data_IF_740632661647
#
_entry.id   IF_740632661647
#
_cell.length_a   1.000
_cell.length_b   1.000
_cell.length_c   1.000
_cell.angle_alpha   90.00
_cell.angle_beta   90.00
_cell.angle_gamma   90.00
#
_symmetry.space_group_name_H-M   'P 1'
#
loop_
_entity.id
_entity.type
_entity.pdbx_description
1 polymer ?
#
# COMPACT_ATOMS: atom_id res chain seq x y z
N UNK A 1 -23.59 6.79 -2.77
CA UNK A 1 -22.72 7.35 -3.59
C UNK A 1 -23.12 9.13 -3.00
N UNK A 2 -23.33 9.67 -2.21
CA UNK A 2 -24.24 10.61 -1.90
C UNK A 2 -22.91 12.14 -1.48
N UNK A 3 -23.56 12.93 -2.31
CA UNK A 3 -23.45 14.13 -1.83
C UNK A 3 -23.64 15.00 -0.59
N UNK A 4 -22.21 15.69 -0.12
CA UNK A 4 -22.75 16.12 1.34
C UNK A 4 -22.03 17.32 1.32
N UNK A 5 -22.39 18.78 1.94
CA UNK A 5 -21.99 20.09 2.44
C UNK A 5 -20.85 19.95 3.38
N UNK A 6 -19.55 21.15 3.32
CA UNK A 6 -18.54 20.91 4.50
C UNK A 6 -19.13 21.26 5.73
N UNK A 7 -20.41 21.66 6.71
CA UNK A 7 -21.12 21.54 7.38
C UNK A 7 -21.66 20.20 7.96
N UNK A 8 -22.06 19.04 7.11
CA UNK A 8 -22.22 17.92 7.45
C UNK A 8 -21.04 16.66 7.25
N UNK A 9 -20.42 17.21 6.80
CA UNK A 9 -19.09 16.68 6.80
C UNK A 9 -18.02 17.05 7.84
N UNK A 10 -18.98 17.88 8.82
CA UNK A 10 -17.82 18.50 9.45
C UNK A 10 -18.94 17.47 11.36
N UNK A 11 -20.26 17.49 10.95
CA UNK A 11 -20.55 16.87 12.25
C UNK A 11 -20.40 16.11 12.76
N UNK A 12 -19.51 14.49 11.95
CA UNK A 12 -18.66 13.31 12.57
C UNK A 12 -17.57 13.77 13.17
N UNK A 13 -16.44 14.64 13.68
CA UNK A 13 -15.35 15.18 13.36
C UNK A 13 -15.59 16.58 14.55
N UNK A 14 -14.07 16.08 15.39
CA UNK A 14 -14.07 17.60 16.31
C UNK A 14 -13.09 18.42 15.96
N UNK A 15 -13.43 18.87 14.65
CA UNK A 15 -13.04 19.27 13.64
C UNK A 15 -13.66 20.78 13.41
N UNK A 16 -12.68 22.19 13.83
CA UNK A 16 -13.36 23.00 13.17
C UNK A 16 -13.73 23.29 11.61
N UNK A 17 -14.25 23.76 11.39
CA UNK A 17 -14.90 24.23 9.66
C UNK A 17 -13.47 24.75 8.71
N UNK A 18 -12.69 25.91 9.05
CA UNK A 18 -11.49 25.90 8.71
C UNK A 18 -10.64 25.04 8.57
N UNK A 19 -10.89 23.91 9.39
CA UNK A 19 -9.60 22.65 9.40
C UNK A 19 -10.26 21.62 8.67
N UNK A 20 -11.48 21.28 8.83
CA UNK A 20 -12.37 20.50 7.63
C UNK A 20 -12.11 21.36 6.01
N UNK A 21 -11.96 22.02 6.23
CA UNK A 21 -11.89 23.13 4.54
C UNK A 21 -10.49 22.74 3.99
N UNK A 22 -9.22 22.72 5.03
CA UNK A 22 -8.13 22.88 4.73
C UNK A 22 -7.87 20.99 4.54
N UNK A 23 -8.63 20.14 4.82
CA UNK A 23 -8.65 18.93 4.57
C UNK A 23 -9.45 18.36 3.10
N UNK A 24 -10.39 19.07 2.76
CA UNK A 24 -11.40 18.94 1.75
C UNK A 24 -10.11 19.60 0.74
N UNK A 25 -9.44 20.31 0.77
CA UNK A 25 -8.77 21.03 -0.47
C UNK A 25 -8.09 20.41 -0.53
N UNK A 26 -7.15 19.69 0.32
CA UNK A 26 -6.23 18.99 0.04
C UNK A 26 -6.54 17.47 -1.01
N UNK A 27 -7.84 17.10 -0.46
CA UNK A 27 -8.31 15.70 -1.29
C UNK A 27 -8.71 16.27 -2.28
N UNK A 28 -9.24 17.16 -2.73
CA UNK A 28 -9.70 17.98 -3.98
C UNK A 28 -8.33 17.94 -4.77
N UNK A 29 -7.47 18.68 -4.44
CA UNK A 29 -6.25 18.79 -5.22
C UNK A 29 -5.19 16.86 -5.62
N UNK A 30 -5.46 16.42 -4.82
CA UNK A 30 -5.17 15.08 -5.05
C UNK A 30 -6.89 14.17 -6.09
N UNK A 31 -7.37 15.31 -6.52
CA UNK A 31 -8.72 14.76 -7.07
C UNK A 31 -9.43 13.37 -6.71
N UNK A 32 -9.13 13.28 -5.25
CA UNK A 32 -9.82 12.33 -4.56
C UNK A 32 -11.86 12.81 -4.55
N UNK A 33 -12.00 13.96 -4.52
CA UNK A 33 -13.25 14.59 -4.56
C UNK A 33 -13.78 15.98 -5.86
N UNK A 34 -14.40 15.90 -6.27
CA UNK A 34 -14.82 17.45 -6.59
C UNK A 34 -15.40 18.11 -5.90
N UNK A 35 -15.51 19.70 -6.03
CA UNK A 35 -16.42 20.39 -5.36
C UNK A 35 -16.86 21.54 -6.60
N UNK A 36 -18.26 21.84 -7.09
CA UNK A 36 -18.50 22.86 -7.76
C UNK A 36 -18.02 24.46 -7.31
N UNK A 37 -17.91 25.18 -8.10
CA UNK A 37 -16.71 26.29 -7.60
C UNK A 37 -18.72 27.51 -7.94
N UNK A 38 -19.94 27.71 -8.52
CA UNK A 38 -20.68 28.20 -8.84
C UNK A 38 -22.02 28.29 -8.05
N UNK A 39 -21.55 27.07 -6.62
CA UNK A 39 -23.16 27.58 -5.68
C UNK A 39 -22.72 28.09 -3.85
N UNK A 40 -23.86 28.88 -3.63
CA UNK A 40 -23.84 28.74 -2.30
C UNK A 40 -23.34 27.40 -1.16
N UNK A 41 -23.66 26.24 -1.75
CA UNK A 41 -23.91 24.92 -1.56
C UNK A 41 -22.80 24.11 -2.56
N UNK A 42 -21.79 23.86 -1.64
CA UNK A 42 -20.30 23.02 -2.43
C UNK A 42 -20.89 21.54 -2.15
N UNK A 43 -21.80 21.27 -2.54
CA UNK A 43 -21.57 19.67 -2.63
C UNK A 43 -19.94 19.10 -2.73
N UNK A 44 -19.26 18.43 -2.03
CA UNK A 44 -18.72 17.32 -1.98
C UNK A 44 -18.74 16.39 -2.33
N UNK A 45 -18.12 15.68 -3.52
CA UNK A 45 -18.91 14.49 -4.19
C UNK A 45 -17.14 13.51 -4.30
N UNK A 46 -17.30 11.86 -3.61
CA UNK A 46 -15.92 11.29 -3.54
C UNK A 46 -15.81 11.04 -5.29
N UNK A 47 -14.90 10.68 -5.32
CA UNK A 47 -14.15 10.28 -6.96
C UNK A 47 -13.55 8.82 -6.24
N UNK A 48 -14.44 8.02 -6.98
CA UNK A 48 -14.59 6.67 -6.77
C UNK A 48 -13.31 5.90 -7.87
N UNK A 49 -13.10 6.46 -8.83
CA UNK A 49 -12.09 6.19 -9.99
C UNK A 49 -10.53 6.23 -9.58
N UNK A 50 -10.22 7.52 -8.83
CA UNK A 50 -9.08 7.72 -7.84
C UNK A 50 -8.38 6.82 -7.07
N UNK A 51 -9.58 6.63 -6.08
CA UNK A 51 -9.38 5.41 -5.00
C UNK A 51 -8.54 3.98 -6.05
N UNK A 52 -9.51 3.66 -7.08
CA UNK A 52 -9.36 2.35 -7.92
C UNK A 52 -7.89 2.89 -8.28
N UNK A 53 -7.69 3.81 -9.06
CA UNK A 53 -6.36 3.90 -9.44
C UNK A 53 -5.24 3.66 -8.41
N UNK A 54 -5.81 4.37 -7.61
CA UNK A 54 -4.17 4.19 -6.62
C UNK A 54 -4.21 2.52 -5.54
N UNK A 55 -5.22 2.04 -5.37
CA UNK A 55 -5.31 0.80 -5.03
C UNK A 55 -4.76 0.01 -6.05
N UNK A 56 -4.77 0.15 -7.33
CA UNK A 56 -4.47 -0.90 -8.60
C UNK A 56 -2.89 -0.79 -7.99
N UNK A 57 -2.40 0.55 -7.76
CA UNK A 57 -0.69 0.60 -7.66
C UNK A 57 -0.24 0.27 -6.95
N UNK A 58 -0.81 0.45 -5.88
CA UNK A 58 -0.51 -0.46 -4.67
C UNK A 58 -0.22 -2.16 -4.81
N UNK A 59 -1.32 -2.63 -5.76
CA UNK A 59 -1.78 -3.93 -5.53
C UNK A 59 -0.40 -4.14 -6.57
N UNK A 60 0.22 -3.47 -7.77
CA UNK A 60 1.02 -3.34 -8.42
C UNK A 60 2.52 -4.18 -8.27
N UNK A 61 2.34 -2.82 -6.95
CA UNK A 61 3.69 -2.82 -6.33
C UNK A 61 3.90 -4.06 -4.74
N UNK A 62 2.94 -4.57 -4.27
CA UNK A 62 2.72 -6.11 -3.88
C UNK A 62 3.46 -6.88 -4.78
N UNK A 63 2.72 -7.26 -5.84
CA UNK A 63 3.52 -8.33 -6.97
C UNK A 63 4.68 -8.27 -7.22
N UNK A 64 5.50 -6.56 -7.36
CA UNK A 64 6.61 -6.55 -7.43
C UNK A 64 7.90 -7.25 -5.89
N UNK A 65 6.92 -7.13 -5.16
CA UNK A 65 8.06 -7.42 -4.09
C UNK A 65 7.40 -8.94 -3.86
N UNK A 66 6.77 -9.51 -4.01
CA UNK A 66 6.41 -10.77 -3.84
C UNK A 66 7.04 -11.90 -4.19
N UNK A 67 7.39 -11.60 -6.09
CA UNK A 67 8.80 -11.60 -7.19
C UNK A 67 9.95 -11.62 -6.51
N UNK A 68 10.27 -10.45 -5.59
CA UNK A 68 11.29 -10.32 -5.44
C UNK A 68 11.87 -11.26 -4.06
N UNK A 69 11.00 -11.37 -3.02
CA UNK A 69 11.03 -12.07 -1.87
C UNK A 69 11.32 -13.64 -2.26
N UNK A 70 10.44 -14.32 -3.60
CA UNK A 70 10.32 -15.73 -4.18
C UNK A 70 11.83 -16.10 -4.72
N UNK A 71 12.39 -15.35 -5.28
CA UNK A 71 13.92 -14.89 -5.75
C UNK A 71 14.72 -15.51 -4.58
N UNK A 72 14.57 -14.51 -3.82
CA UNK A 72 15.67 -14.33 -2.38
C UNK A 72 15.15 -15.60 -1.63
N UNK A 73 14.10 -16.06 -1.74
CA UNK A 73 14.21 -18.29 -0.99
C UNK A 73 14.55 -18.66 -1.44
N UNK A 74 14.42 -18.54 -3.09
CA UNK A 74 15.27 -19.50 -4.04
C UNK A 74 16.65 -19.49 -4.26
N UNK A 75 17.36 -18.39 -3.67
CA UNK A 75 18.66 -18.07 -3.49
C UNK A 75 18.93 -18.75 -2.38
N UNK A 76 18.32 -18.23 -0.94
CA UNK A 76 18.47 -18.71 0.50
C UNK A 76 18.67 -20.59 0.12
N UNK A 77 17.77 -20.73 -0.10
CA UNK A 77 17.49 -22.44 -0.54
C UNK A 77 18.47 -23.04 -0.70
N UNK A 78 19.06 -22.48 -1.95
CA UNK A 78 20.38 -23.26 -2.95
C UNK A 78 21.91 -23.06 -1.97
N UNK A 79 21.76 -22.04 -0.98
CA UNK A 79 22.82 -21.61 0.11
C UNK A 79 22.83 -22.89 1.16
N UNK A 80 21.77 -22.67 1.44
CA UNK A 80 21.41 -23.95 2.88
C UNK A 80 21.98 -25.29 2.01
N UNK A 81 21.35 -25.51 1.13
CA UNK A 81 21.90 -26.82 0.45
C UNK A 81 23.19 -27.39 0.30
N UNK A 82 23.97 -26.34 -0.38
CA UNK A 82 25.35 -26.69 -0.31
C UNK A 82 26.19 -26.59 0.86
N UNK A 83 25.73 -25.73 1.51
CA UNK A 83 25.65 -25.98 2.98
C UNK A 83 25.84 -26.88 3.44
N UNK A 84 24.56 -27.76 3.28
CA UNK A 84 24.51 -29.08 4.07
C UNK A 84 25.09 -30.37 3.52
N UNK A 85 25.31 -30.21 2.01
CA UNK A 85 26.38 -31.36 1.22
C UNK A 85 27.75 -30.63 1.51
N UNK A 86 27.99 -29.73 2.10
CA UNK A 86 29.48 -29.55 2.44
C UNK A 86 29.93 -30.12 3.86
N UNK A 87 28.68 -30.07 4.72
CA UNK A 87 29.34 -30.54 5.74
C UNK A 87 29.39 -32.45 5.60
N UNK A 88 27.89 -32.72 5.01
CA UNK A 88 27.76 -34.54 4.60
C UNK A 88 29.07 -34.97 4.39
N UNK A 89 29.76 -34.56 3.73
CA UNK A 89 30.87 -34.72 3.33
C UNK A 89 32.14 -34.83 3.88
N UNK A 90 32.37 -33.68 4.79
CA UNK A 90 33.55 -33.60 6.05
C UNK A 90 33.03 -34.80 6.75
N UNK A 91 32.24 -35.20 7.43
CA UNK A 91 32.06 -36.33 8.12
C UNK A 91 32.44 -37.99 7.35
N UNK A 92 32.15 -38.54 6.21
CA UNK A 92 32.57 -39.24 5.50
C UNK A 92 33.85 -39.15 5.50
N UNK A 93 34.83 -38.54 5.46
CA UNK A 93 36.08 -38.08 5.64
C UNK A 93 37.00 -38.74 6.52
N UNK A 94 36.28 -38.68 7.52
CA UNK A 94 36.48 -38.64 8.61
C UNK A 94 36.26 -40.06 10.05
N UNK A 95 35.27 -40.84 8.78
CA UNK A 95 35.08 -42.29 9.73
C UNK A 95 36.45 -43.55 8.80
N UNK A 96 36.85 -42.94 7.35
CA UNK A 96 37.75 -43.73 6.71
C UNK A 96 39.16 -44.14 7.08
N UNK A 97 39.63 -43.04 8.46
CA UNK A 97 40.80 -42.67 8.65
C UNK A 97 40.91 -43.29 10.14
N UNK A 98 40.27 -43.92 10.54
CA UNK A 98 40.58 -45.03 12.12
C UNK A 98 40.66 -46.28 11.50
#
# INVERSE_FOLDING_TARGET
LGEASVTELAKPFDLSLPGISKHLKVLQRAGLITQSRNAQWRPCRLEGGRFKEASEWVGDYRRFWDESFQRLDEVLQELIKKEKETNDNKGSQNDAKD
#
